data_IF_203841522103
#
_entry.id   IF_203841522103
#
_cell.length_a   1.000
_cell.length_b   1.000
_cell.length_c   1.000
_cell.angle_alpha   90.00
_cell.angle_beta   90.00
_cell.angle_gamma   90.00
#
_symmetry.space_group_name_H-M   'P 1'
#
loop_
_entity.id
_entity.type
_entity.pdbx_description
1 polymer ?
#
# COMPACT_ATOMS: atom_id res chain seq x y z
N UNK A 1 -23.51 -10.89 -46.29
CA UNK A 1 -23.60 -10.12 -45.47
C UNK A 1 -23.90 -10.17 -44.24
N UNK A 2 -22.47 -10.62 -42.96
CA UNK A 2 -22.96 -10.87 -41.93
C UNK A 2 -22.03 -9.96 -40.92
N UNK A 3 -23.27 -9.27 -40.28
CA UNK A 3 -22.68 -7.90 -39.07
C UNK A 3 -22.13 -8.79 -37.67
N UNK A 4 -20.87 -8.65 -37.39
CA UNK A 4 -20.25 -8.69 -36.54
C UNK A 4 -21.07 -8.59 -35.40
N UNK A 5 -21.40 -9.16 -34.07
CA UNK A 5 -22.30 -9.21 -33.07
C UNK A 5 -21.29 -8.13 -32.02
N UNK A 6 -21.82 -7.28 -31.45
CA UNK A 6 -20.53 -6.73 -30.34
C UNK A 6 -21.13 -6.90 -29.08
N UNK A 7 -20.19 -7.99 -28.38
CA UNK A 7 -20.91 -8.58 -26.88
C UNK A 7 -20.74 -7.28 -25.91
N UNK A 8 -22.05 -7.43 -25.89
CA UNK A 8 -22.93 -6.47 -24.68
C UNK A 8 -21.82 -7.01 -23.22
N UNK A 9 -21.22 -5.72 -22.99
CA UNK A 9 -20.37 -5.34 -21.17
C UNK A 9 -21.21 -5.56 -20.57
N UNK A 10 -20.64 -6.16 -19.21
CA UNK A 10 -21.56 -6.30 -17.71
C UNK A 10 -22.18 -4.95 -17.83
N UNK A 11 -23.70 -4.75 -17.31
CA UNK A 11 -24.05 -3.38 -16.80
C UNK A 11 -23.80 -3.19 -15.80
N UNK A 12 -23.64 -2.27 -15.63
CA UNK A 12 -22.91 -0.99 -14.09
C UNK A 12 -23.57 -1.19 -12.82
N UNK A 13 -25.07 -1.90 -13.03
CA UNK A 13 -25.55 -2.15 -11.43
C UNK A 13 -24.55 -3.56 -10.96
N UNK A 14 -23.89 -4.33 -11.61
CA UNK A 14 -23.66 -5.50 -11.61
C UNK A 14 -22.16 -5.28 -10.63
N UNK A 15 -21.51 -4.12 -10.88
CA UNK A 15 -19.78 -3.82 -10.98
C UNK A 15 -20.27 -3.49 -9.23
N UNK A 16 -21.20 -2.34 -8.89
CA UNK A 16 -21.24 -1.94 -7.51
C UNK A 16 -21.88 -2.63 -6.11
N UNK A 17 -22.15 -4.02 -7.06
CA UNK A 17 -22.72 -4.71 -5.73
C UNK A 17 -21.38 -5.73 -5.26
N UNK A 18 -20.57 -5.90 -6.89
CA UNK A 18 -19.33 -6.90 -6.43
C UNK A 18 -18.27 -6.30 -5.85
N UNK A 19 -18.18 -4.64 -6.12
CA UNK A 19 -17.04 -3.99 -5.19
C UNK A 19 -17.08 -2.78 -4.44
N UNK A 20 -18.86 -2.94 -4.35
CA UNK A 20 -19.14 -1.77 -2.67
C UNK A 20 -18.45 -0.25 -3.09
N UNK A 21 -19.15 0.50 -1.96
CA UNK A 21 -19.27 1.61 -2.54
C UNK A 21 -17.87 2.23 -2.49
N UNK A 22 -17.44 2.76 -3.63
CA UNK A 22 -16.28 3.63 -3.92
C UNK A 22 -15.55 4.37 -2.98
N UNK A 23 -14.35 4.36 -2.38
CA UNK A 23 -14.15 5.12 -1.31
C UNK A 23 -13.76 6.57 -1.90
N UNK A 24 -13.97 7.30 -1.11
CA UNK A 24 -14.58 8.90 -1.55
C UNK A 24 -13.92 9.59 -2.01
N UNK A 25 -12.07 9.21 -2.10
CA UNK A 25 -11.14 9.58 -2.94
C UNK A 25 -10.71 8.95 -4.28
N UNK A 26 -11.42 7.95 -4.59
CA UNK A 26 -11.20 7.76 -5.98
C UNK A 26 -12.71 8.12 -6.88
N UNK A 27 -13.63 8.53 -6.07
CA UNK A 27 -14.56 9.33 -6.87
C UNK A 27 -14.20 11.02 -7.26
N UNK A 28 -13.35 11.39 -6.17
CA UNK A 28 -12.90 12.40 -6.37
C UNK A 28 -11.67 12.25 -7.69
N UNK A 29 -11.16 11.70 -7.97
CA UNK A 29 -10.19 11.89 -8.99
C UNK A 29 -11.02 11.29 -10.02
N UNK A 30 -12.15 10.52 -9.96
CA UNK A 30 -13.04 10.62 -11.11
C UNK A 30 -13.09 11.44 -11.97
N UNK A 31 -13.68 12.20 -10.72
CA UNK A 31 -14.52 13.69 -11.10
C UNK A 31 -13.77 14.44 -11.21
N UNK A 32 -12.57 14.78 -10.83
CA UNK A 32 -11.25 15.71 -11.60
C UNK A 32 -11.27 15.05 -13.27
N UNK A 33 -10.91 13.69 -13.57
CA UNK A 33 -10.45 13.12 -14.61
C UNK A 33 -11.71 13.64 -15.65
N UNK A 34 -12.79 13.38 -15.34
CA UNK A 34 -14.26 13.94 -15.88
C UNK A 34 -14.52 15.43 -16.39
N UNK A 35 -13.95 16.15 -15.34
CA UNK A 35 -14.17 17.74 -15.73
C UNK A 35 -12.88 17.99 -16.95
N UNK A 36 -11.69 17.40 -16.54
CA UNK A 36 -10.93 17.48 -17.72
C UNK A 36 -11.15 17.17 -19.10
N UNK A 37 -11.88 16.28 -19.48
CA UNK A 37 -12.78 15.66 -20.53
C UNK A 37 -13.83 16.41 -21.05
N UNK A 38 -14.20 17.61 -20.32
CA UNK A 38 -15.48 18.30 -20.84
C UNK A 38 -14.78 19.82 -21.41
N UNK A 39 -14.09 20.26 -21.34
CA UNK A 39 -13.65 21.40 -21.33
C UNK A 39 -12.39 21.52 -22.71
N UNK A 40 -12.62 20.45 -23.25
CA UNK A 40 -11.16 20.65 -24.38
C UNK A 40 -11.69 19.93 -25.39
N UNK A 41 -13.03 20.14 -25.87
CA UNK A 41 -13.24 20.29 -27.49
C UNK A 41 -12.91 21.83 -28.56
N UNK A 42 -11.56 20.96 -28.56
CA UNK A 42 -10.89 22.30 -29.37
C UNK A 42 -9.89 21.82 -30.87
N UNK A 43 -9.93 22.18 -32.09
CA UNK A 43 -8.94 21.49 -33.20
C UNK A 43 -7.44 21.41 -32.81
N UNK A 44 -7.23 20.05 -33.81
CA UNK A 44 -5.65 19.76 -34.29
C UNK A 44 -5.48 20.38 -34.79
N UNK A 45 -3.99 21.25 -34.01
CA UNK A 45 -2.83 21.93 -35.08
C UNK A 45 -2.01 20.60 -35.52
N UNK A 46 -2.01 20.81 -36.59
CA UNK A 46 -0.98 19.98 -37.69
C UNK A 46 0.42 20.48 -37.46
N UNK A 47 1.33 19.70 -37.06
CA UNK A 47 2.77 19.84 -36.65
C UNK A 47 3.47 19.81 -38.18
N UNK A 48 3.59 20.77 -38.99
CA UNK A 48 4.58 21.09 -40.07
C UNK A 48 6.07 20.86 -39.53
N UNK A 49 6.66 20.21 -40.03
CA UNK A 49 8.46 20.03 -39.32
C UNK A 49 9.24 20.15 -41.00
N UNK A 50 10.02 21.06 -41.25
CA UNK A 50 11.22 20.78 -42.38
C UNK A 50 12.36 21.05 -41.12
N UNK A 51 13.61 20.48 -41.41
CA UNK A 51 14.60 19.37 -41.26
C UNK A 51 16.17 20.28 -40.24
N UNK A 52 16.74 19.60 -39.35
CA UNK A 52 18.13 19.61 -39.85
C UNK A 52 18.36 20.47 -37.93
N UNK A 53 19.25 19.47 -37.64
CA UNK A 53 19.72 19.73 -36.16
C UNK A 53 20.26 19.23 -35.23
N UNK A 54 21.69 18.49 -36.19
CA UNK A 54 22.83 17.59 -35.17
C UNK A 54 23.22 18.59 -33.96
N UNK A 55 22.95 18.06 -33.13
CA UNK A 55 23.48 18.62 -31.83
C UNK A 55 23.58 17.38 -30.36
N UNK A 56 25.36 18.07 -30.06
CA UNK A 56 25.72 16.20 -29.12
C UNK A 56 24.93 15.85 -27.78
N UNK A 57 24.09 15.14 -27.89
CA UNK A 57 23.68 14.00 -26.34
C UNK A 57 24.09 14.49 -25.86
N UNK A 58 23.86 15.84 -24.59
CA UNK A 58 24.14 15.54 -23.47
C UNK A 58 23.47 14.48 -22.47
N UNK A 59 24.21 13.34 -22.47
CA UNK A 59 23.53 12.91 -21.12
C UNK A 59 23.72 13.36 -19.76
N UNK A 60 22.08 13.06 -18.99
CA UNK A 60 21.92 13.67 -17.37
C UNK A 60 22.60 12.61 -17.20
N UNK A 61 24.28 12.28 -16.63
CA UNK A 61 24.59 11.12 -15.55
C UNK A 61 24.31 11.89 -14.43
N UNK A 62 23.06 11.75 -14.11
CA UNK A 62 22.72 11.61 -12.40
C UNK A 62 22.31 10.67 -11.57
N UNK A 63 23.57 10.58 -11.23
CA UNK A 63 23.25 8.99 -10.51
C UNK A 63 22.28 9.57 -9.11
N UNK A 64 20.89 9.17 -8.99
CA UNK A 64 20.21 9.49 -7.91
C UNK A 64 21.19 9.26 -6.50
N UNK A 65 20.99 10.54 -5.43
CA UNK A 65 21.50 9.78 -4.18
C UNK A 65 20.85 8.48 -3.46
N UNK A 66 21.49 7.50 -3.35
CA UNK A 66 20.96 6.27 -2.97
C UNK A 66 20.44 6.86 -1.21
N UNK A 67 19.39 6.81 -1.05
CA UNK A 67 18.93 7.78 0.01
C UNK A 67 18.96 6.42 0.98
N UNK A 68 20.37 6.54 1.58
CA UNK A 68 20.74 4.88 3.03
C UNK A 68 19.86 5.05 4.10
N UNK A 69 18.18 5.79 3.94
CA UNK A 69 17.47 5.63 5.16
C UNK A 69 17.13 4.05 5.00
N UNK A 70 17.38 3.52 6.44
CA UNK A 70 16.98 2.29 6.65
C UNK A 70 15.19 1.97 6.20
N UNK A 71 14.89 0.79 5.43
CA UNK A 71 13.75 0.99 4.75
C UNK A 71 12.55 0.52 6.36
N UNK A 72 11.56 0.94 6.57
CA UNK A 72 10.23 0.54 7.61
C UNK A 72 9.77 -1.10 7.33
N UNK A 73 9.83 -1.75 8.23
CA UNK A 73 9.13 -2.98 8.02
C UNK A 73 7.95 -3.31 8.74
N UNK A 74 6.93 -3.17 7.45
CA UNK A 74 5.77 -3.29 7.91
C UNK A 74 5.47 -5.21 7.73
N UNK A 75 4.63 -5.67 8.83
CA UNK A 75 4.53 -7.24 9.09
C UNK A 75 3.14 -7.40 9.55
N UNK A 76 2.79 -7.91 8.64
CA UNK A 76 1.34 -8.93 8.82
C UNK A 76 1.58 -10.61 9.09
N UNK A 77 0.93 -10.62 9.98
CA UNK A 77 0.80 -11.95 10.50
C UNK A 77 -0.50 -12.37 10.85
N UNK A 78 -1.16 -13.30 10.05
CA UNK A 78 -2.48 -13.76 10.20
C UNK A 78 -2.01 -15.31 10.80
N UNK A 79 -3.10 -15.67 12.24
CA UNK A 79 -3.40 -17.05 13.29
C UNK A 79 -4.74 -17.57 12.45
N UNK A 80 -4.51 -18.58 12.98
CA UNK A 80 -6.20 -19.34 13.10
C UNK A 80 -6.26 -20.92 12.66
N UNK A 81 -7.42 -21.12 12.25
CA UNK A 81 -7.74 -22.71 12.08
C UNK A 81 -8.56 -22.36 10.59
N UNK A 82 -7.97 -23.22 9.56
CA UNK A 82 -8.34 -23.82 8.42
C UNK A 82 -7.57 -22.25 7.27
N UNK A 83 -7.98 -22.52 5.88
CA UNK A 83 -7.82 -21.19 5.26
C UNK A 83 -8.57 -20.24 5.34
N UNK A 84 -7.96 -18.62 4.92
CA UNK A 84 -8.45 -17.84 4.44
C UNK A 84 -9.08 -17.78 2.81
N UNK A 85 -10.59 -17.69 2.89
CA UNK A 85 -10.52 -17.45 1.37
C UNK A 85 -10.48 -16.52 0.82
N UNK A 86 -9.71 -15.21 1.41
CA UNK A 86 -9.22 -13.66 0.67
C UNK A 86 -8.32 -13.25 1.88
N UNK A 87 -7.52 -12.91 1.51
CA UNK A 87 -6.38 -11.86 2.41
C UNK A 87 -5.74 -10.68 1.01
N UNK A 88 -6.57 -9.32 1.49
CA UNK A 88 -6.03 -7.92 0.74
C UNK A 88 -4.89 -7.73 2.04
N UNK A 89 -4.28 -7.62 1.10
CA UNK A 89 -2.50 -6.21 2.69
C UNK A 89 -2.71 -5.21 1.45
N UNK A 90 -2.49 -4.34 2.24
CA UNK A 90 -1.94 -2.81 1.14
C UNK A 90 -0.89 -1.79 2.41
N UNK A 91 0.31 -1.65 1.78
CA UNK A 91 1.14 -1.07 2.13
C UNK A 91 1.24 0.38 1.09
N UNK A 92 1.12 1.58 1.28
CA UNK A 92 1.01 2.76 0.78
C UNK A 92 0.85 3.27 -0.81
N UNK A 93 -0.86 2.50 -0.46
CA UNK A 93 -1.64 2.72 -1.39
C UNK A 93 -1.55 1.32 -2.34
N UNK A 94 -0.46 0.71 -2.05
CA UNK A 94 -0.13 -0.46 -3.29
C UNK A 94 -0.92 -1.69 -2.59
N UNK A 95 -1.67 -1.94 -3.34
CA UNK A 95 -2.78 -3.57 -2.54
C UNK A 95 -2.07 -4.36 -3.18
N UNK A 96 -2.24 -5.99 -2.63
CA UNK A 96 -2.45 -6.93 -2.92
C UNK A 96 -3.57 -7.67 -2.59
N UNK A 97 -3.82 -8.87 -3.10
CA UNK A 97 -4.80 -9.51 -2.86
C UNK A 97 -4.47 -11.02 -3.11
N UNK A 98 -4.77 -11.90 -2.05
CA UNK A 98 -4.39 -13.52 -2.02
C UNK A 98 -5.47 -14.10 -2.05
N UNK A 99 -5.65 -15.42 -2.67
CA UNK A 99 -6.60 -16.87 -2.47
C UNK A 99 -6.33 -17.57 -1.70
N UNK A 100 -7.42 -18.31 -1.00
CA UNK A 100 -6.68 -20.14 -0.20
C UNK A 100 -5.58 -19.67 0.89
N UNK A 101 -5.79 -18.76 0.93
CA UNK A 101 -4.14 -18.33 2.10
C UNK A 101 -4.38 -19.05 3.28
N UNK A 102 -3.08 -20.04 3.40
CA UNK A 102 -2.80 -21.28 4.56
C UNK A 102 -2.37 -20.33 5.42
N UNK A 103 -3.15 -21.06 6.81
CA UNK A 103 -2.83 -20.28 8.08
C UNK A 103 -1.70 -21.25 9.07
N UNK A 104 -0.88 -20.74 9.80
CA UNK A 104 -0.71 -19.13 10.09
C UNK A 104 0.18 -18.58 8.68
N UNK A 105 0.15 -17.39 8.26
CA UNK A 105 0.20 -16.56 7.36
C UNK A 105 1.38 -15.49 7.87
N UNK A 106 2.31 -15.40 6.72
CA UNK A 106 3.29 -14.19 7.42
C UNK A 106 3.66 -13.24 6.16
N UNK A 107 3.69 -11.98 6.27
CA UNK A 107 4.51 -11.09 5.26
C UNK A 107 5.13 -10.00 5.84
N UNK A 108 6.40 -9.74 5.39
CA UNK A 108 6.91 -8.34 5.50
C UNK A 108 7.50 -7.78 4.53
N UNK A 109 7.05 -6.22 4.44
CA UNK A 109 6.76 -5.48 3.31
C UNK A 109 7.69 -4.66 4.05
N UNK A 110 8.74 -4.20 2.90
CA UNK A 110 10.11 -2.83 3.35
C UNK A 110 9.40 -1.64 2.41
N UNK A 111 9.36 -0.79 3.51
CA UNK A 111 9.01 0.47 2.61
C UNK A 111 10.01 1.85 3.09
N UNK A 112 10.15 2.48 1.83
CA UNK A 112 11.14 3.72 2.02
C UNK A 112 10.68 4.75 2.54
N UNK A 113 11.15 5.28 3.60
CA UNK A 113 11.34 5.84 4.73
C UNK A 113 10.78 7.49 4.02
N UNK A 114 10.98 7.61 2.75
CA UNK A 114 10.55 9.27 1.71
C UNK A 114 9.44 10.07 2.43
N UNK A 115 8.58 9.27 2.57
CA UNK A 115 6.84 9.86 2.97
C UNK A 115 6.97 10.19 4.58
N UNK A 116 7.78 9.68 5.53
CA UNK A 116 7.64 10.03 6.77
C UNK A 116 6.37 9.44 7.81
N UNK A 117 5.25 8.51 6.91
CA UNK A 117 4.34 7.97 6.99
C UNK A 117 4.09 7.21 6.28
N UNK A 118 3.68 5.72 7.12
CA UNK A 118 3.30 4.77 6.09
C UNK A 118 1.66 4.45 6.92
N UNK A 119 0.99 3.97 5.37
CA UNK A 119 -0.20 4.08 5.85
C UNK A 119 -0.37 2.74 5.61
N UNK A 120 -0.86 1.21 5.82
CA UNK A 120 -1.24 0.31 6.07
C UNK A 120 -2.70 -0.22 5.87
N UNK A 121 -3.16 -0.97 5.52
CA UNK A 121 -4.44 -1.86 5.59
C UNK A 121 -4.38 -3.26 5.32
N UNK A 122 -5.44 -4.30 5.98
CA UNK A 122 -5.56 -5.35 5.50
C UNK A 122 -7.02 -5.70 5.54
N UNK A 123 -7.25 -6.60 5.05
CA UNK A 123 -8.93 -7.04 4.64
C UNK A 123 -8.88 -8.57 4.30
N UNK A 124 -9.66 -9.32 5.36
CA UNK A 124 -9.75 -10.60 5.43
C UNK A 124 -10.74 -11.56 5.26
N UNK A 125 -11.39 -12.35 4.24
CA UNK A 125 -12.37 -13.29 3.99
C UNK A 125 -12.20 -14.48 5.03
N UNK A 126 -12.58 -14.84 5.46
CA UNK A 126 -12.48 -16.38 6.54
C UNK A 126 -13.86 -17.00 6.59
N UNK A 127 -13.67 -18.28 6.46
CA UNK A 127 -14.97 -19.42 6.62
C UNK A 127 -15.36 -19.55 8.13
N UNK A 128 -14.19 -19.42 8.72
CA UNK A 128 -14.08 -19.42 10.12
C UNK A 128 -14.14 -17.79 11.19
N UNK A 129 -14.62 -17.99 12.69
CA UNK A 129 -14.57 -16.83 12.88
C UNK A 129 -13.02 -16.96 14.19
N UNK A 130 -12.59 -18.19 13.57
CA UNK A 130 -11.36 -18.11 14.51
C UNK A 130 -9.73 -17.72 13.61
N UNK A 131 -9.88 -16.79 12.90
CA UNK A 131 -8.56 -15.72 12.62
C UNK A 131 -8.41 -14.30 13.44
N UNK A 132 -7.14 -14.84 14.10
CA UNK A 132 -6.55 -13.09 14.60
C UNK A 132 -5.57 -12.78 13.44
N UNK A 133 -5.27 -11.70 13.41
CA UNK A 133 -3.97 -10.97 12.73
C UNK A 133 -3.74 -9.82 13.48
N UNK A 134 -2.43 -9.72 13.32
CA UNK A 134 -1.80 -8.57 14.11
C UNK A 134 -0.45 -7.84 12.78
N UNK A 135 -0.58 -6.65 13.21
CA UNK A 135 0.42 -5.56 12.21
C UNK A 135 1.49 -5.14 12.97
N UNK A 136 2.67 -5.23 12.46
CA UNK A 136 4.04 -4.36 13.02
C UNK A 136 4.35 -3.82 12.34
N UNK A 137 4.70 -2.49 12.86
CA UNK A 137 5.75 -1.92 12.00
C UNK A 137 7.15 -1.06 12.53
N UNK A 138 7.86 -1.51 12.05
CA UNK A 138 10.05 -1.96 12.79
C UNK A 138 9.80 -2.21 14.00
N UNK A 139 8.76 -3.04 13.89
CA UNK A 139 8.66 -4.08 15.71
C UNK A 139 7.78 -3.81 16.29
N UNK A 140 7.29 -2.41 16.30
CA UNK A 140 6.06 -1.84 17.31
C UNK A 140 4.87 -2.08 17.10
N UNK A 141 4.14 -3.15 17.82
CA UNK A 141 2.85 -3.08 17.66
C UNK A 141 1.66 -2.35 16.54
N UNK A 142 1.25 -2.16 15.79
CA UNK A 142 0.49 -0.82 15.66
C UNK A 142 -1.23 -1.24 15.70
N UNK A 143 -1.28 -2.91 15.77
CA UNK A 143 -2.71 -3.50 15.89
C UNK A 143 -2.61 -5.11 15.80
N UNK A 144 -3.43 -5.52 17.05
CA UNK A 144 -3.35 -6.51 17.95
C UNK A 144 -5.21 -6.90 18.08
N UNK A 145 -5.83 -7.55 17.12
CA UNK A 145 -7.04 -7.83 17.42
C UNK A 145 -7.92 -8.71 17.51
N UNK A 146 -8.35 -9.48 18.39
CA UNK A 146 -8.75 -10.99 18.63
C UNK A 146 -10.49 -10.62 17.35
N UNK A 147 -10.78 -11.68 17.29
CA UNK A 147 -12.04 -12.54 16.74
C UNK A 147 -13.23 -11.65 16.96
N UNK A 148 -13.88 -10.29 15.99
CA UNK A 148 -15.20 -11.06 15.58
C UNK A 148 -15.75 -9.94 14.21
N UNK A 149 -15.48 -10.43 13.47
CA UNK A 149 -16.24 -9.64 12.40
C UNK A 149 -17.46 -9.86 12.12
N UNK A 150 -18.41 -8.75 12.00
CA UNK A 150 -20.00 -8.72 11.84
C UNK A 150 -19.69 -9.83 10.82
N UNK A 151 -20.49 -10.47 10.84
CA UNK A 151 -21.26 -11.66 9.42
C UNK A 151 -21.89 -10.74 8.30
N UNK A 152 -21.58 -10.86 7.79
CA UNK A 152 -22.10 -10.06 6.35
C UNK A 152 -23.43 -10.40 5.60
N UNK A 153 -23.99 -10.78 7.00
CA UNK A 153 -25.71 -10.76 6.85
C UNK A 153 -25.95 -12.67 7.07
N UNK A 154 -26.41 -13.35 7.41
CA UNK A 154 -26.23 -14.94 7.87
C UNK A 154 -25.01 -15.39 7.77
N UNK A 155 -24.81 -16.93 7.92
CA UNK A 155 -23.41 -17.94 8.10
C UNK A 155 -22.55 -18.17 7.42
N UNK A 156 -21.48 -17.17 7.55
CA UNK A 156 -20.19 -17.16 6.88
C UNK A 156 -20.73 -16.21 5.59
N UNK A 157 -19.50 -15.31 4.90
CA UNK A 157 -18.20 -15.70 5.47
C UNK A 157 -18.17 -13.82 6.71
N UNK A 158 -17.04 -14.64 7.30
CA UNK A 158 -16.71 -13.38 8.19
C UNK A 158 -15.38 -12.66 6.80
N UNK A 159 -15.86 -10.92 6.67
CA UNK A 159 -15.33 -10.06 6.40
C UNK A 159 -14.92 -9.10 7.29
N UNK A 160 -12.99 -9.23 7.86
CA UNK A 160 -12.25 -8.09 8.55
C UNK A 160 -11.88 -6.84 7.31
N UNK A 161 -11.58 -5.74 8.07
CA UNK A 161 -11.21 -4.79 7.30
C UNK A 161 -10.64 -3.47 8.50
N UNK A 162 -9.39 -4.12 8.72
CA UNK A 162 -8.30 -3.05 9.30
C UNK A 162 -7.73 -1.95 8.44
N UNK A 163 -7.37 -1.16 9.05
CA UNK A 163 -6.44 0.05 8.51
C UNK A 163 -5.50 1.13 9.23
N UNK A 164 -4.59 1.67 9.44
CA UNK A 164 -3.58 2.21 10.23
C UNK A 164 -2.49 2.85 9.49
N UNK A 165 -2.10 4.15 10.29
CA UNK A 165 -1.34 5.32 9.92
C UNK A 165 -0.06 5.01 11.06
N UNK A 166 0.86 5.07 10.35
CA UNK A 166 2.25 5.33 11.47
C UNK A 166 3.06 6.14 11.01
N UNK A 167 2.97 7.63 11.41
CA UNK A 167 4.19 8.67 11.49
C UNK A 167 5.76 7.57 12.16
N UNK A 168 6.95 7.54 10.77
CA UNK A 168 7.73 7.05 10.94
C UNK A 168 8.53 7.86 11.44
N UNK A 169 8.64 8.63 12.91
CA UNK A 169 9.47 8.98 13.29
C UNK A 169 10.98 8.94 12.65
N UNK A 170 12.03 9.73 12.28
CA UNK A 170 13.90 8.59 12.29
C UNK A 170 13.98 8.54 13.89
N UNK A 171 14.55 7.54 14.38
CA UNK A 171 14.76 7.15 15.67
C UNK A 171 16.32 7.91 15.64
N UNK A 172 15.64 9.56 16.47
CA UNK A 172 16.51 10.20 16.28
C UNK A 172 17.86 9.68 16.71
N UNK A 173 18.91 9.63 16.16
CA UNK A 173 20.15 8.75 16.27
C UNK A 173 20.58 8.90 17.92
N UNK A 174 20.30 7.98 18.39
CA UNK A 174 20.55 8.68 20.17
C UNK A 174 21.87 8.86 20.04
N UNK A 175 22.35 9.61 20.55
CA UNK A 175 23.69 10.64 20.82
C UNK A 175 24.33 9.15 21.22
N UNK A 176 25.06 9.05 20.74
CA UNK A 176 25.96 7.70 21.52
C UNK A 176 26.64 8.15 22.85
N UNK A 177 26.48 7.19 23.43
CA UNK A 177 26.94 7.69 25.07
C UNK A 177 28.37 7.94 24.89
N UNK A 178 28.48 9.24 24.10
CA UNK A 178 30.20 9.84 24.61
C UNK A 178 31.08 9.41 25.60
N UNK A 179 31.61 8.04 25.43
CA UNK A 179 32.31 7.38 25.99
C UNK A 179 33.48 8.39 27.06
N UNK A 180 33.20 8.63 27.95
CA UNK A 180 33.63 9.13 29.14
C UNK A 180 35.11 8.63 28.93
N UNK A 181 35.81 10.32 28.70
CA UNK A 181 37.24 10.17 28.63
C UNK A 181 38.01 9.35 30.19
N UNK A 182 38.53 8.44 30.22
CA UNK A 182 39.64 8.61 31.60
C UNK A 182 40.16 9.56 32.22
N UNK A 183 39.04 9.29 33.74
CA UNK A 183 40.15 10.32 34.42
C UNK A 183 41.10 8.79 35.67
N UNK A 184 41.73 8.66 34.77
CA UNK A 184 43.22 7.93 35.97
C UNK A 184 43.87 8.99 37.09
N UNK A 185 43.25 9.33 37.79
CA UNK A 185 43.70 10.04 38.50
C UNK A 185 43.65 8.42 40.28
N UNK A 186 45.00 7.93 40.25
CA UNK A 186 45.73 7.75 41.21
C UNK A 186 44.90 7.76 42.78
N UNK A 187 44.97 6.33 43.22
CA UNK A 187 45.27 6.02 44.52
C UNK A 187 46.90 4.69 44.84
N UNK A 188 47.71 5.26 45.06
CA UNK A 188 48.59 4.53 45.00
C UNK A 188 48.54 3.82 46.62
N UNK A 189 49.44 3.20 47.20
CA UNK A 189 48.97 2.00 47.94
C UNK A 189 48.69 2.43 49.83
#
# INVERSE_FOLDING_TARGET
>A
MAGRGVPAGPELPAAVETYGPLPSCALRLLAAALAETVAGAGPRPAPSRPPGGTGPAAAPTGTPPASSARPVLVRFEVTGDGPLASLGYAVNGRFTTLHDVPLTWRKSVPVARRQGRVDWRSRLTAPTPAVRCQVRVDGAEQWHGPHLIRPLTGPAPYLMDVSGSVVSRDPSPSLLPRVGAVDEEGLTP
#
